data_IF_382960144111
#
_entry.id   IF_382960144111
#
_cell.length_a   1.000
_cell.length_b   1.000
_cell.length_c   1.000
_cell.angle_alpha   90.00
_cell.angle_beta   90.00
_cell.angle_gamma   90.00
#
_symmetry.space_group_name_H-M   'P 1'
#
loop_
_entity.id
_entity.type
_entity.pdbx_description
1 polymer ?
#
# COMPACT_ATOMS: atom_id res chain seq x y z
N UNK A 1 -4.73 -18.50 -6.82
CA UNK A 1 -4.86 -17.64 -5.37
C UNK A 1 -6.30 -18.68 -5.18
N UNK A 2 -6.36 -18.45 -3.58
CA UNK A 2 -6.68 -20.01 -2.71
C UNK A 2 -7.05 -19.42 -1.19
N UNK A 3 -8.00 -20.09 -0.59
CA UNK A 3 -8.90 -20.05 0.75
C UNK A 3 -7.75 -18.91 1.19
N UNK A 4 -6.42 -19.63 1.96
CA UNK A 4 -5.49 -19.25 2.43
C UNK A 4 -5.00 -17.92 2.20
N UNK A 5 -4.82 -17.96 0.95
CA UNK A 5 -4.39 -16.56 0.10
C UNK A 5 -5.49 -15.57 0.45
N UNK A 6 -6.47 -15.69 0.79
CA UNK A 6 -7.69 -14.72 0.94
C UNK A 6 -7.59 -14.23 1.89
N UNK A 7 -7.21 -14.93 3.01
CA UNK A 7 -6.97 -14.63 4.43
C UNK A 7 -5.79 -13.61 4.52
N UNK A 8 -4.83 -13.90 3.63
CA UNK A 8 -3.54 -12.77 3.92
C UNK A 8 -3.85 -11.39 3.37
N UNK A 9 -4.80 -11.38 2.47
CA UNK A 9 -5.85 -10.38 1.87
C UNK A 9 -6.78 -9.82 2.88
N UNK A 10 -7.24 -10.19 4.03
CA UNK A 10 -7.99 -9.89 4.67
C UNK A 10 -7.18 -9.25 6.42
N UNK A 11 -5.88 -10.03 6.14
CA UNK A 11 -5.20 -9.41 7.03
C UNK A 11 -4.28 -7.49 6.48
N UNK A 12 -4.23 -7.65 5.14
CA UNK A 12 -4.14 -6.32 4.10
C UNK A 12 -4.76 -5.47 4.63
N UNK A 13 -6.49 -5.84 4.52
CA UNK A 13 -7.13 -4.76 4.26
C UNK A 13 -7.27 -4.21 6.06
N UNK A 14 -7.57 -5.14 6.51
CA UNK A 14 -7.20 -5.07 8.45
C UNK A 14 -6.46 -4.03 8.47
N UNK A 15 -5.21 -4.51 8.33
CA UNK A 15 -3.75 -3.48 8.64
C UNK A 15 -4.09 -1.96 7.66
N UNK A 16 -4.70 -2.14 6.94
CA UNK A 16 -4.71 -1.09 5.74
C UNK A 16 -5.70 0.14 7.10
N UNK A 17 -6.84 -0.26 7.47
CA UNK A 17 -7.80 0.40 8.63
C UNK A 17 -7.15 0.68 9.86
N UNK A 18 -6.15 -0.37 10.30
CA UNK A 18 -5.67 0.33 11.55
C UNK A 18 -4.36 1.70 10.93
N UNK A 19 -3.63 1.66 9.73
CA UNK A 19 -2.89 2.37 9.43
C UNK A 19 -3.95 3.91 9.37
N UNK A 20 -5.09 3.49 8.54
CA UNK A 20 -5.94 5.05 8.34
C UNK A 20 -6.34 5.80 9.68
N UNK A 21 -6.91 4.78 10.78
CA UNK A 21 -6.90 4.90 12.63
C UNK A 21 -5.49 6.30 12.76
N UNK A 22 -3.88 5.29 12.73
CA UNK A 22 -3.07 6.05 12.93
C UNK A 22 -3.24 7.84 11.93
N UNK A 23 -2.72 7.97 11.06
CA UNK A 23 -2.73 8.66 9.90
C UNK A 23 -4.06 9.49 10.50
N UNK A 24 -5.39 9.61 10.48
CA UNK A 24 -6.26 10.23 11.18
C UNK A 24 -6.30 11.05 12.97
N UNK A 25 -5.18 10.33 13.53
CA UNK A 25 -4.91 11.01 14.65
C UNK A 25 -3.92 12.07 14.15
N UNK A 26 -2.64 11.12 13.37
CA UNK A 26 -1.33 12.20 13.01
C UNK A 26 -1.89 13.77 12.07
N UNK A 27 -3.59 13.60 11.38
CA UNK A 27 -3.98 15.07 10.80
C UNK A 27 -4.41 15.51 11.69
N UNK A 28 -4.76 15.40 13.06
CA UNK A 28 -5.37 16.09 13.68
C UNK A 28 -6.41 16.95 13.45
N UNK A 29 -7.13 15.90 12.23
CA UNK A 29 -8.37 16.82 12.35
C UNK A 29 -9.45 16.38 10.85
N UNK A 30 -10.45 16.15 11.14
CA UNK A 30 -10.98 15.07 9.76
C UNK A 30 -11.56 15.77 8.36
N UNK A 31 -10.81 16.84 8.29
CA UNK A 31 -10.73 17.30 6.97
C UNK A 31 -9.47 16.12 5.97
N UNK A 32 -10.38 16.06 4.69
CA UNK A 32 -9.64 14.85 4.03
C UNK A 32 -8.13 15.37 3.18
N UNK A 33 -8.15 16.62 3.36
CA UNK A 33 -6.68 17.27 2.63
C UNK A 33 -5.58 16.91 4.22
N UNK A 34 -5.82 17.03 5.36
CA UNK A 34 -5.09 16.91 6.29
C UNK A 34 -4.88 15.63 6.50
N UNK A 35 -6.00 14.52 6.22
CA UNK A 35 -5.15 13.21 5.72
C UNK A 35 -4.76 12.58 5.15
N UNK A 36 -4.96 13.24 3.38
CA UNK A 36 -3.87 13.12 2.60
C UNK A 36 -2.54 13.33 2.83
N UNK A 37 -2.37 14.76 3.18
CA UNK A 37 -0.81 15.35 3.60
C UNK A 37 -0.18 14.37 4.11
N UNK A 38 -0.43 13.99 5.41
CA UNK A 38 0.00 12.80 6.55
C UNK A 38 0.20 11.53 5.79
N UNK A 39 -0.65 11.56 4.79
CA UNK A 39 -0.45 9.93 4.30
C UNK A 39 0.44 9.85 2.78
N UNK A 40 0.85 10.79 2.64
CA UNK A 40 1.68 10.94 1.52
C UNK A 40 2.96 12.10 1.81
N UNK A 41 3.19 12.37 2.52
CA UNK A 41 4.36 13.19 2.97
C UNK A 41 4.98 12.52 4.38
N UNK A 42 6.04 12.18 4.66
CA UNK A 42 6.37 11.62 5.48
C UNK A 42 7.19 13.13 6.31
N UNK A 43 6.85 13.32 7.51
CA UNK A 43 6.50 13.95 8.05
C UNK A 43 7.61 13.67 10.04
N UNK A 44 8.02 14.17 10.30
CA UNK A 44 9.47 14.12 11.49
C UNK A 44 8.63 13.76 12.92
N UNK A 45 8.94 12.26 13.34
CA UNK A 45 7.92 11.91 14.26
C UNK A 45 6.50 10.96 13.96
N UNK A 46 6.13 11.40 12.96
CA UNK A 46 5.14 10.62 12.30
C UNK A 46 5.46 9.04 11.63
N UNK A 47 4.57 8.05 11.45
CA UNK A 47 5.01 6.46 11.34
C UNK A 47 3.75 6.25 10.09
N UNK A 48 2.61 6.92 10.02
CA UNK A 48 1.38 6.55 8.78
C UNK A 48 1.72 6.47 7.54
N UNK A 49 2.91 7.83 7.26
CA UNK A 49 3.01 7.35 5.77
C UNK A 49 3.85 6.62 5.36
N UNK A 50 5.03 6.21 6.50
CA UNK A 50 5.85 4.83 6.25
C UNK A 50 5.49 3.40 6.41
N UNK A 51 4.29 3.53 7.30
CA UNK A 51 3.23 2.23 7.20
C UNK A 51 2.67 2.09 5.88
N UNK A 52 2.57 2.70 5.30
CA UNK A 52 1.26 2.94 4.24
C UNK A 52 2.41 2.25 2.85
N UNK A 53 3.77 2.96 2.54
CA UNK A 53 4.95 2.36 1.90
C UNK A 53 5.23 1.08 2.24
N UNK A 54 5.36 0.60 3.04
CA UNK A 54 5.53 -0.72 3.72
C UNK A 54 4.36 -1.91 3.22
N UNK A 55 3.31 -1.49 3.98
CA UNK A 55 1.91 -2.44 3.08
C UNK A 55 2.26 -2.40 1.91
N UNK A 56 2.15 -0.88 1.23
CA UNK A 56 2.29 -1.29 -0.36
C UNK A 56 3.39 -2.07 -1.29
N UNK A 57 4.75 -2.25 -0.58
CA UNK A 57 5.33 -3.07 -1.08
C UNK A 57 5.18 -4.70 -0.86
N UNK A 58 5.02 -5.17 0.56
CA UNK A 58 4.37 -6.23 0.70
C UNK A 58 3.32 -6.64 -0.07
N UNK A 59 2.20 -5.87 -0.20
CA UNK A 59 0.89 -6.17 -1.18
C UNK A 59 1.49 -6.26 -2.65
N UNK A 60 2.10 -5.62 -3.16
CA UNK A 60 2.95 -5.95 -4.47
C UNK A 60 3.80 -6.93 -4.40
N UNK A 61 4.54 -7.59 -3.64
CA UNK A 61 5.20 -8.86 -3.38
C UNK A 61 4.21 -9.96 -3.34
N UNK A 62 3.50 -9.71 -2.53
CA UNK A 62 2.53 -10.91 -2.13
C UNK A 62 1.39 -10.87 -3.81
N UNK A 63 1.16 -9.82 -4.73
CA UNK A 63 0.42 -10.23 -5.74
C UNK A 63 1.47 -10.54 -6.82
N UNK A 64 2.35 -10.54 -7.55
CA UNK A 64 3.41 -10.70 -7.93
C UNK A 64 3.73 -12.18 -8.01
N UNK A 65 3.16 -12.97 -7.06
CA UNK A 65 3.23 -14.38 -6.81
C UNK A 65 1.73 -15.43 -8.09
N UNK A 66 1.47 -14.45 -8.70
CA UNK A 66 -0.19 -15.24 -9.42
C UNK A 66 0.54 -14.67 -11.22
N UNK A 67 -0.01 -15.28 -11.74
CA UNK A 67 0.22 -14.70 -13.25
C UNK A 67 -1.15 -14.00 -13.63
N UNK A 68 -0.92 -12.88 -14.58
CA UNK A 68 -1.63 -11.97 -14.47
C UNK A 68 -2.53 -12.94 -15.76
N UNK A 69 -3.62 -12.78 -16.04
CA UNK A 69 -4.64 -13.52 -17.06
C UNK A 69 -4.23 -12.52 -18.31
N UNK A 70 -4.53 -13.35 -19.47
CA UNK A 70 -4.57 -12.70 -20.69
C UNK A 70 -3.29 -11.75 -20.92
N UNK A 71 -2.07 -11.76 -20.21
CA UNK A 71 -0.60 -11.07 -20.72
C UNK A 71 0.65 -11.67 -20.48
N UNK A 72 1.08 -11.49 -21.65
CA UNK A 72 2.54 -12.39 -21.26
C UNK A 72 3.75 -11.33 -20.39
N UNK A 73 3.49 -11.64 -18.69
CA UNK A 73 4.15 -10.59 -18.03
C UNK A 73 5.78 -10.38 -18.37
N UNK A 74 6.25 -11.38 -19.00
CA UNK A 74 7.71 -11.66 -19.66
C UNK A 74 8.06 -10.38 -20.88
N UNK A 75 7.24 -9.83 -21.48
CA UNK A 75 7.39 -9.13 -22.79
C UNK A 75 6.63 -7.67 -22.07
N UNK A 76 6.50 -7.18 -20.94
CA UNK A 76 6.16 -5.93 -20.12
C UNK A 76 7.00 -5.35 -20.18
N UNK A 77 7.02 -3.74 -20.51
CA UNK A 77 7.84 -3.10 -20.47
C UNK A 77 7.34 -2.14 -19.15
N UNK A 78 7.82 -1.51 -18.41
CA UNK A 78 7.61 -0.55 -17.64
C UNK A 78 7.26 0.90 -18.17
N UNK A 79 6.24 1.74 -18.02
CA UNK A 79 5.98 2.67 -18.24
C UNK A 79 6.60 3.80 -17.51
N UNK A 80 7.48 4.75 -18.17
CA UNK A 80 8.08 5.82 -17.57
C UNK A 80 7.28 6.79 -16.77
N UNK A 81 8.47 6.73 -15.46
CA UNK A 81 8.31 7.82 -14.03
C UNK A 81 7.22 6.77 -13.37
N UNK A 82 7.54 5.68 -13.01
CA UNK A 82 7.19 4.53 -11.90
C UNK A 82 8.71 3.88 -11.88
N UNK A 83 9.39 4.47 -10.32
CA UNK A 83 10.47 3.67 -9.46
C UNK A 83 10.33 2.15 -9.09
N UNK A 84 11.16 1.86 -9.46
CA UNK A 84 11.51 0.57 -8.87
C UNK A 84 11.93 0.41 -7.47
N UNK A 85 10.75 -0.14 -6.90
CA UNK A 85 11.01 -0.62 -5.35
C UNK A 85 12.23 -2.14 -5.79
N UNK A 86 12.95 -1.68 -5.57
CA UNK A 86 14.10 -2.80 -4.90
C UNK A 86 13.93 -3.25 -3.63
#
# INVERSE_FOLDING_TARGET
>A
MREEDMKVVADFLHRAVQIAATLQKEAGSKLLKDFVRVATTSEEGKVGAKQVQDLKKKVREFARRWPLPGVDVSKLTRPAGIEADD
#
